data_IF_574508459632
#
_entry.id   IF_574508459632
#
_cell.length_a   1.000
_cell.length_b   1.000
_cell.length_c   1.000
_cell.angle_alpha   90.00
_cell.angle_beta   90.00
_cell.angle_gamma   90.00
#
_symmetry.space_group_name_H-M   'P 1'
#
loop_
_entity.id
_entity.type
_entity.pdbx_description
1 polymer ?
#
# COMPACT_ATOMS: atom_id res chain seq x y z
N UNK A 1 -16.19 -7.89 -4.02
CA UNK A 1 -15.08 -7.87 -3.48
C UNK A 1 -13.88 -7.87 -4.30
N UNK A 2 -12.49 -7.29 -3.93
CA UNK A 2 -11.76 -7.52 -4.74
C UNK A 2 -10.37 -8.07 -3.47
N UNK A 3 -9.95 -9.48 -3.97
CA UNK A 3 -8.98 -9.97 -3.16
C UNK A 3 -7.41 -9.66 -3.31
N UNK A 4 -6.49 -8.96 -2.68
CA UNK A 4 -4.73 -9.42 -3.57
C UNK A 4 -4.14 -9.71 -2.46
N UNK A 5 -3.34 -10.38 -3.33
CA UNK A 5 -2.39 -11.22 -2.09
C UNK A 5 -1.25 -9.63 -2.30
N UNK A 6 -0.66 -9.66 -1.18
CA UNK A 6 0.65 -8.65 -0.88
C UNK A 6 1.88 -9.84 0.06
N UNK A 7 2.86 -9.58 -0.80
CA UNK A 7 4.03 -9.87 -0.49
C UNK A 7 4.78 -9.00 0.30
N UNK A 8 4.72 -9.30 1.46
CA UNK A 8 5.88 -8.31 2.52
C UNK A 8 6.96 -9.09 2.38
N UNK A 9 8.18 -8.45 1.90
CA UNK A 9 9.66 -9.09 2.24
C UNK A 9 10.34 -7.82 3.09
N UNK A 10 11.30 -8.43 3.76
CA UNK A 10 12.04 -7.94 4.92
C UNK A 10 12.61 -8.12 3.88
N UNK A 11 13.17 -6.16 4.17
CA UNK A 11 14.30 -5.66 3.52
C UNK A 11 15.95 -5.73 3.59
N UNK A 12 15.89 -6.47 4.94
CA UNK A 12 16.96 -6.88 5.46
C UNK A 12 17.69 -8.45 5.13
N UNK A 13 17.20 -9.08 5.55
CA UNK A 13 16.96 -11.20 5.28
C UNK A 13 16.49 -11.01 3.76
N UNK A 14 15.35 -10.22 3.30
CA UNK A 14 15.18 -11.11 2.02
C UNK A 14 14.11 -12.12 2.10
N UNK A 15 14.04 -12.50 3.88
CA UNK A 15 12.66 -13.39 3.74
C UNK A 15 11.59 -12.76 4.02
N UNK A 16 10.46 -13.48 3.42
CA UNK A 16 8.90 -12.85 2.99
C UNK A 16 7.79 -13.68 3.34
N UNK A 17 6.74 -12.95 3.90
CA UNK A 17 5.48 -13.32 3.97
C UNK A 17 4.45 -13.21 3.22
N UNK A 18 3.62 -13.77 2.55
CA UNK A 18 2.58 -13.72 1.78
C UNK A 18 1.30 -13.58 2.86
N UNK A 19 0.72 -12.38 2.04
CA UNK A 19 -1.14 -12.21 3.40
C UNK A 19 -2.12 -11.89 1.78
N UNK A 20 -3.40 -12.55 2.19
CA UNK A 20 -4.40 -12.22 1.28
C UNK A 20 -5.19 -11.66 2.32
N UNK A 21 -5.42 -9.85 1.40
CA UNK A 21 -6.63 -9.37 2.34
C UNK A 21 -7.29 -8.99 0.98
N UNK A 22 -8.80 -8.78 1.92
CA UNK A 22 -10.00 -7.75 1.39
C UNK A 22 -9.29 -6.46 0.99
N UNK A 23 -9.81 -6.28 0.04
CA UNK A 23 -9.23 -4.31 -0.64
C UNK A 23 -10.39 -3.88 -0.96
N UNK A 24 -10.25 -2.45 -0.55
CA UNK A 24 -11.28 -1.77 -1.15
C UNK A 24 -11.05 -1.39 -3.04
N UNK A 25 -11.64 -1.38 -3.76
CA UNK A 25 -11.76 -1.05 -5.30
C UNK A 25 -10.56 -0.10 -5.50
N UNK A 26 -10.93 1.08 -4.99
CA UNK A 26 -10.84 2.30 -5.12
C UNK A 26 -9.32 2.43 -4.47
N UNK A 27 -8.74 1.79 -3.20
CA UNK A 27 -7.29 1.46 -3.50
C UNK A 27 -6.89 0.77 -4.48
N UNK A 28 -6.91 0.04 -5.51
CA UNK A 28 -6.45 -0.52 -6.50
C UNK A 28 -6.39 0.43 -7.70
N UNK A 29 -7.75 0.90 -8.42
CA UNK A 29 -7.48 2.24 -8.74
C UNK A 29 -6.58 3.64 -8.67
N UNK A 30 -6.51 3.89 -7.48
CA UNK A 30 -5.44 4.76 -6.75
C UNK A 30 -4.21 4.39 -7.19
N UNK A 31 -3.44 3.13 -6.74
CA UNK A 31 -2.29 2.47 -6.73
C UNK A 31 -2.34 2.57 -8.26
N UNK A 32 -2.89 1.77 -9.13
CA UNK A 32 -2.35 2.21 -10.77
C UNK A 32 -1.96 3.46 -11.57
N UNK A 33 -3.42 4.44 -11.01
CA UNK A 33 -3.19 5.89 -11.19
C UNK A 33 -2.18 6.41 -10.83
N UNK A 34 -1.94 6.12 -9.25
CA UNK A 34 -0.50 6.78 -8.89
C UNK A 34 1.12 6.17 -9.24
N UNK A 35 0.71 5.01 -9.92
CA UNK A 35 1.71 4.83 -10.74
C UNK A 35 2.57 5.09 -12.23
N UNK A 36 1.27 6.28 -12.64
CA UNK A 36 1.77 7.11 -14.16
C UNK A 36 1.92 7.98 -13.46
N UNK A 37 1.88 8.68 -12.32
CA UNK A 37 2.02 10.17 -12.21
C UNK A 37 3.33 10.60 -11.86
N UNK A 38 4.48 9.49 -12.03
CA UNK A 38 5.74 10.50 -11.66
C UNK A 38 5.77 10.87 -10.13
N UNK A 39 6.71 11.40 -9.66
CA UNK A 39 7.18 11.44 -8.02
C UNK A 39 6.20 12.77 -7.80
N UNK A 40 5.01 12.10 -7.16
CA UNK A 40 3.84 13.42 -6.46
C UNK A 40 4.07 13.99 -5.39
N UNK A 41 5.52 13.67 -4.57
CA UNK A 41 5.19 13.94 -2.87
C UNK A 41 4.61 13.94 -2.16
N UNK A 42 3.78 12.32 -2.53
CA UNK A 42 2.83 11.50 -1.06
C UNK A 42 3.16 10.17 -1.72
N UNK A 43 2.38 9.32 -0.59
CA UNK A 43 2.53 8.06 -0.10
C UNK A 43 1.35 7.13 0.06
N UNK A 44 1.10 5.82 -0.40
CA UNK A 44 0.36 5.44 0.58
C UNK A 44 1.03 4.81 1.82
N UNK A 45 -0.09 5.06 2.79
CA UNK A 45 0.48 4.08 3.68
C UNK A 45 -0.96 2.52 3.71
N UNK A 46 -0.16 1.66 3.60
CA UNK A 46 -1.16 0.20 3.37
C UNK A 46 -1.36 -0.19 4.84
N UNK A 47 -2.05 -1.11 5.74
CA UNK A 47 -1.86 -1.94 6.70
C UNK A 47 -3.08 -3.05 6.35
N UNK A 48 -2.72 -4.11 7.21
CA UNK A 48 -3.85 -4.88 7.56
C UNK A 48 -4.27 -4.38 9.14
N UNK A 49 -5.63 -3.72 8.85
CA UNK A 49 -6.69 -3.61 10.17
C UNK A 49 -6.69 -5.07 10.75
N UNK A 50 -5.97 -5.67 11.33
CA UNK A 50 -6.25 -7.01 12.20
C UNK A 50 -8.00 -6.77 12.98
N UNK A 51 -8.37 -5.74 13.35
CA UNK A 51 -9.59 -5.67 13.96
C UNK A 51 -10.85 -6.08 13.08
N UNK A 52 -10.83 -5.34 11.86
CA UNK A 52 -11.98 -5.44 10.89
C UNK A 52 -11.20 -6.62 9.97
N UNK A 53 -10.01 -6.96 9.88
CA UNK A 53 -10.02 -8.67 8.69
C UNK A 53 -9.44 -7.84 7.63
N UNK A 54 -9.39 -6.80 7.16
CA UNK A 54 -9.38 -5.71 5.72
C UNK A 54 -7.79 -5.07 5.53
N UNK A 55 -7.45 -4.55 4.61
CA UNK A 55 -6.85 -3.61 4.23
C UNK A 55 -7.31 -2.76 4.08
N UNK A 56 -6.34 -1.48 5.38
CA UNK A 56 -6.79 -0.02 5.56
C UNK A 56 -5.62 0.30 4.72
N UNK A 57 -5.95 2.09 4.47
CA UNK A 57 -4.74 3.10 3.75
C UNK A 57 -5.06 4.19 3.45
N UNK A 58 -4.33 5.00 3.71
CA UNK A 58 -4.39 6.56 3.34
C UNK A 58 -3.11 7.06 2.54
N UNK A 59 -3.60 8.06 1.35
CA UNK A 59 -2.76 8.94 0.96
C UNK A 59 -2.32 9.85 1.62
N UNK A 60 -0.84 9.93 2.32
CA UNK A 60 -0.45 11.01 2.45
C UNK A 60 0.68 11.82 1.67
N UNK A 61 0.96 13.47 2.04
CA UNK A 61 1.92 14.46 1.50
C UNK A 61 3.16 13.56 2.58
N UNK A 62 4.07 13.42 1.74
CA UNK A 62 5.59 13.16 2.26
C UNK A 62 5.90 15.18 2.01
N UNK A 63 6.36 15.07 3.51
CA UNK A 63 6.97 16.53 3.18
C UNK A 63 8.67 16.05 2.90
N UNK A 64 8.76 17.14 1.64
CA UNK A 64 10.05 17.24 0.98
C UNK A 64 10.91 18.16 2.34
N UNK A 65 11.27 16.89 3.07
CA UNK A 65 12.32 17.66 3.78
C UNK A 65 13.97 17.80 2.81
N UNK A 66 14.30 19.24 2.36
CA UNK A 66 15.37 19.30 1.86
C UNK A 66 16.20 19.03 0.67
N UNK A 67 16.10 19.61 -0.25
CA UNK A 67 17.20 19.73 -1.90
C UNK A 67 18.18 20.47 -0.96
#
# INVERSE_FOLDING_TARGET
MTRLSFELVDPNTGEGASAEAVVDPKLVEDLNFYRTQGATGKAFLIWIDTVKGEVSWQLRTIPVFGL
#
